data_IF_225802522756
#
_entry.id   IF_225802522756
#
_cell.length_a   1.000
_cell.length_b   1.000
_cell.length_c   1.000
_cell.angle_alpha   90.00
_cell.angle_beta   90.00
_cell.angle_gamma   90.00
#
_symmetry.space_group_name_H-M   'P 1'
#
loop_
_entity.id
_entity.type
_entity.pdbx_description
1 polymer ?
#
# COMPACT_ATOMS: atom_id res chain seq x y z
N UNK A 1 6.96 9.10 -28.76
CA UNK A 1 7.41 7.70 -27.94
C UNK A 1 8.11 7.88 -27.13
N UNK A 2 9.18 7.94 -27.22
CA UNK A 2 10.60 8.05 -25.78
C UNK A 2 9.95 8.98 -24.44
N UNK A 3 9.27 9.99 -24.88
CA UNK A 3 8.53 10.94 -23.62
C UNK A 3 7.48 10.22 -23.48
N UNK A 4 6.19 9.78 -24.18
CA UNK A 4 5.02 9.31 -23.12
C UNK A 4 5.50 8.09 -22.34
N UNK A 5 6.52 7.22 -22.79
CA UNK A 5 7.15 6.16 -22.11
C UNK A 5 8.12 6.87 -21.01
N UNK A 6 8.70 7.76 -21.18
CA UNK A 6 9.68 8.03 -19.39
C UNK A 6 8.63 8.00 -18.66
N UNK A 7 7.07 9.13 -18.94
CA UNK A 7 6.56 9.78 -18.21
C UNK A 7 5.59 8.71 -17.20
N UNK A 8 5.20 7.51 -18.51
CA UNK A 8 4.46 6.30 -17.57
C UNK A 8 5.62 5.99 -16.37
N UNK A 9 6.81 5.29 -16.98
CA UNK A 9 7.68 4.96 -15.82
C UNK A 9 7.80 5.85 -15.21
N UNK A 10 7.90 7.11 -14.65
CA UNK A 10 8.20 8.04 -13.78
C UNK A 10 7.22 8.05 -12.85
N UNK A 11 5.80 7.87 -13.10
CA UNK A 11 4.27 8.32 -12.63
C UNK A 11 4.25 6.97 -12.07
N UNK A 12 4.52 5.68 -12.68
CA UNK A 12 4.58 4.19 -11.81
C UNK A 12 5.35 4.23 -10.54
N UNK A 13 6.96 4.65 -10.60
CA UNK A 13 7.63 4.88 -9.42
C UNK A 13 7.11 5.49 -8.27
N UNK A 14 6.76 6.88 -9.07
CA UNK A 14 5.85 7.56 -7.72
C UNK A 14 5.07 7.15 -6.98
N UNK A 15 4.08 6.60 -8.02
CA UNK A 15 3.06 5.86 -7.29
C UNK A 15 3.52 4.82 -6.09
N UNK A 16 3.97 3.87 -6.72
CA UNK A 16 4.73 2.62 -5.92
C UNK A 16 5.19 3.23 -4.78
N UNK A 17 5.79 4.39 -4.81
CA UNK A 17 7.00 5.36 -2.94
C UNK A 17 5.54 5.62 -2.53
N UNK A 18 4.93 6.05 -2.82
CA UNK A 18 3.80 6.87 -2.20
C UNK A 18 2.42 5.79 -1.90
N UNK A 19 2.58 4.70 -2.04
CA UNK A 19 1.75 3.60 -1.96
C UNK A 19 2.68 3.04 -0.83
N UNK A 20 3.91 2.60 -0.81
CA UNK A 20 4.67 2.41 0.17
C UNK A 20 4.98 3.07 1.47
N UNK A 21 4.92 4.76 0.76
CA UNK A 21 4.85 5.58 2.38
C UNK A 21 3.45 5.61 2.77
N UNK A 22 2.26 5.59 2.04
CA UNK A 22 1.16 5.18 2.75
C UNK A 22 0.91 4.40 3.91
N UNK A 23 1.60 2.99 3.36
CA UNK A 23 1.44 1.95 4.29
C UNK A 23 2.82 1.95 5.50
N UNK A 24 3.61 2.51 4.99
CA UNK A 24 4.77 2.99 6.12
C UNK A 24 4.41 3.47 7.19
N UNK A 25 3.34 4.83 7.10
CA UNK A 25 2.33 5.39 7.75
C UNK A 25 1.90 4.84 8.68
N UNK A 26 0.86 3.45 8.63
CA UNK A 26 0.01 2.78 8.91
C UNK A 26 1.01 1.89 9.76
N UNK A 27 1.91 1.16 9.25
CA UNK A 27 2.75 0.75 10.22
C UNK A 27 3.50 1.06 11.66
N UNK A 28 4.09 2.84 11.34
CA UNK A 28 4.09 3.75 12.52
C UNK A 28 3.16 3.73 13.32
N UNK A 29 2.26 4.27 12.80
CA UNK A 29 0.86 4.92 13.75
C UNK A 29 0.74 3.26 14.63
N UNK A 30 0.72 2.03 13.83
CA UNK A 30 0.57 0.85 15.00
C UNK A 30 0.82 0.56 15.72
N UNK A 31 2.72 1.00 15.43
CA UNK A 31 3.92 0.70 16.05
C UNK A 31 3.94 1.99 17.50
N UNK A 32 3.12 2.88 17.05
CA UNK A 32 3.60 4.00 18.28
C UNK A 32 1.85 3.36 19.54
N UNK A 33 1.11 2.82 18.70
CA UNK A 33 0.10 2.00 19.82
C UNK A 33 0.64 1.04 20.44
N UNK A 34 1.53 1.00 20.38
CA UNK A 34 2.55 -0.55 20.90
C UNK A 34 1.76 -2.42 20.55
N UNK A 35 1.15 -1.82 19.44
CA UNK A 35 1.23 -3.25 18.20
C UNK A 35 2.45 -3.94 17.92
N UNK A 36 2.87 -5.23 18.10
CA UNK A 36 3.36 -6.09 17.14
C UNK A 36 3.10 -6.07 16.36
N UNK A 37 3.87 -5.78 14.87
CA UNK A 37 3.08 -5.77 13.77
C UNK A 37 4.58 -6.61 13.10
N UNK A 38 4.45 -7.72 12.79
CA UNK A 38 5.59 -8.79 12.41
C UNK A 38 5.48 -9.23 10.82
N UNK A 39 4.66 -8.48 10.18
CA UNK A 39 4.59 -8.45 8.39
C UNK A 39 4.38 -7.23 8.30
N UNK A 40 5.03 -6.55 7.44
CA UNK A 40 4.73 -5.48 6.65
C UNK A 40 4.29 -5.79 4.88
N UNK A 41 3.26 -5.18 4.69
CA UNK A 41 2.74 -6.52 3.09
C UNK A 41 2.25 -4.57 2.58
N UNK A 42 2.88 -4.41 1.91
CA UNK A 42 3.04 -3.97 0.50
C UNK A 42 2.14 -4.32 -0.37
N UNK A 43 0.96 -3.33 -0.43
CA UNK A 43 -0.21 -3.63 -1.39
C UNK A 43 -1.36 -3.66 -1.17
N UNK A 44 -2.47 -3.13 -2.07
CA UNK A 44 -3.95 -3.66 -1.41
C UNK A 44 -4.31 -4.91 -1.12
N UNK A 45 -4.40 -4.68 0.46
CA UNK A 45 -5.67 -6.13 0.63
C UNK A 45 -6.57 -6.69 -0.01
N UNK A 46 -6.76 -8.32 0.89
CA UNK A 46 -7.74 -8.72 -0.10
C UNK A 46 -8.98 -8.00 -0.20
N UNK A 47 -9.29 -7.54 -2.12
CA UNK A 47 -10.00 -7.45 -2.59
C UNK A 47 -11.32 -7.84 -1.96
N UNK A 48 -11.84 -8.99 -1.34
CA UNK A 48 -12.96 -10.12 -1.56
C UNK A 48 -14.11 -8.79 -0.45
N UNK A 49 -14.79 -8.27 -1.47
CA UNK A 49 -16.40 -7.83 -1.15
C UNK A 49 -16.94 -8.89 -0.70
N UNK A 50 -16.88 -9.87 -0.10
CA UNK A 50 -17.59 -10.95 0.51
C UNK A 50 -17.44 -10.73 1.90
N UNK A 51 -18.62 -9.77 2.58
CA UNK A 51 -19.34 -9.79 3.75
C UNK A 51 -20.31 -10.96 3.60
N UNK A 52 -19.26 -12.16 4.30
CA UNK A 52 -20.04 -13.84 4.45
C UNK A 52 -20.07 -13.70 5.55
N UNK A 53 -20.46 -12.95 6.28
CA UNK A 53 -20.45 -14.04 7.79
C UNK A 53 -22.15 -13.16 8.42
N UNK A 54 -23.45 -14.03 7.93
CA UNK A 54 -24.33 -14.32 8.47
C UNK A 54 -24.05 -14.54 10.44
N UNK A 55 -23.93 -13.34 11.01
CA UNK A 55 -24.06 -14.25 12.57
C UNK A 55 -25.63 -13.35 13.28
#
# INVERSE_FOLDING_TARGET
MLTIAGTVVVALILFGLTVAAHEFGHFWAARKMGLVVERFAIGFGRWAGLCSSPR
#
